data_IF_349599699794
#
_entry.id   IF_349599699794
#
_cell.length_a   1.000
_cell.length_b   1.000
_cell.length_c   1.000
_cell.angle_alpha   90.00
_cell.angle_beta   90.00
_cell.angle_gamma   90.00
#
_symmetry.space_group_name_H-M   'P 1'
#
loop_
_entity.id
_entity.type
_entity.pdbx_description
1 polymer ?
#
# COMPACT_ATOMS: atom_id res chain seq x y z
N UNK A 1 -9.54 37.93 13.51
CA UNK A 1 -8.47 38.18 13.99
C UNK A 1 -7.71 36.76 12.64
N UNK A 2 -7.12 37.51 11.86
CA UNK A 2 -6.39 37.35 10.46
C UNK A 2 -4.85 36.92 11.35
N UNK A 3 -4.77 35.40 10.86
CA UNK A 3 -3.55 34.47 10.99
C UNK A 3 -2.86 34.79 10.17
N UNK A 4 -1.68 35.78 10.19
CA UNK A 4 -0.60 35.88 9.48
C UNK A 4 0.55 35.12 9.07
N UNK A 5 0.14 34.18 8.91
CA UNK A 5 1.28 32.88 9.05
C UNK A 5 1.78 32.74 7.67
N UNK A 6 3.31 32.92 7.11
CA UNK A 6 3.70 32.57 5.90
C UNK A 6 3.11 31.34 5.28
N UNK A 7 3.00 31.07 4.22
CA UNK A 7 2.21 29.59 3.56
C UNK A 7 3.70 28.83 3.56
N UNK A 8 4.75 29.43 3.50
CA UNK A 8 6.60 28.72 4.20
C UNK A 8 6.40 28.25 5.46
N UNK A 9 6.04 28.65 6.24
CA UNK A 9 5.67 28.90 7.96
C UNK A 9 5.06 27.65 7.98
N UNK A 10 3.40 27.78 7.78
CA UNK A 10 2.84 26.41 7.45
C UNK A 10 2.94 25.55 6.97
N UNK A 11 3.65 24.93 6.19
CA UNK A 11 4.55 23.96 5.46
C UNK A 11 5.30 23.28 5.98
N UNK A 12 6.39 24.04 6.65
CA UNK A 12 8.23 23.56 6.82
C UNK A 12 8.01 24.12 8.48
N UNK A 13 6.79 24.50 9.05
CA UNK A 13 7.01 24.44 10.44
C UNK A 13 6.76 22.99 11.03
N UNK A 14 7.47 22.53 12.17
CA UNK A 14 7.23 21.21 12.68
C UNK A 14 6.40 21.74 14.62
N UNK A 15 6.19 22.69 14.39
CA UNK A 15 5.43 23.08 15.75
C UNK A 15 4.25 23.39 15.65
N UNK A 16 2.84 22.40 16.35
CA UNK A 16 1.71 22.04 16.03
C UNK A 16 1.40 22.96 17.55
N UNK A 17 0.93 24.17 17.58
CA UNK A 17 0.44 24.36 18.96
C UNK A 17 -1.05 25.66 18.95
N UNK A 18 -1.92 25.44 18.10
CA UNK A 18 -3.46 25.73 17.98
C UNK A 18 -3.87 26.74 19.35
N UNK A 19 -2.81 27.24 19.77
CA UNK A 19 -3.83 28.72 21.14
C UNK A 19 -4.14 29.63 20.75
N UNK A 20 -5.75 29.73 20.95
CA UNK A 20 -6.00 30.96 21.01
C UNK A 20 -5.36 32.36 21.87
N UNK A 21 -4.89 31.76 23.02
CA UNK A 21 -4.91 32.55 23.82
C UNK A 21 -3.11 32.93 24.05
N UNK A 22 -2.50 32.46 23.33
CA UNK A 22 -0.55 33.79 23.51
C UNK A 22 -1.10 34.32 22.40
N UNK A 23 -0.40 35.81 23.23
CA UNK A 23 0.65 37.34 22.54
C UNK A 23 1.28 36.91 21.44
N UNK A 24 0.80 36.28 20.67
CA UNK A 24 1.57 36.27 18.70
C UNK A 24 0.96 35.40 18.03
N UNK A 25 -0.25 35.01 18.30
CA UNK A 25 -0.75 33.83 17.77
C UNK A 25 -0.44 32.13 17.58
N UNK A 26 -1.02 31.43 17.82
CA UNK A 26 -0.92 30.12 17.56
C UNK A 26 0.45 29.45 16.96
N UNK A 27 1.40 28.37 16.86
CA UNK A 27 1.86 28.16 16.25
C UNK A 27 1.29 26.95 14.98
N UNK A 28 1.35 26.95 13.38
CA UNK A 28 0.51 25.84 12.96
C UNK A 28 1.17 25.11 11.69
N UNK A 29 2.03 24.25 12.04
CA UNK A 29 3.08 23.57 11.36
C UNK A 29 2.42 22.72 10.67
N UNK A 30 2.43 22.56 9.42
CA UNK A 30 1.83 20.71 9.13
C UNK A 30 2.83 19.82 8.57
N UNK A 31 4.15 20.52 9.00
CA UNK A 31 5.80 19.23 8.01
C UNK A 31 5.35 18.33 8.54
N UNK A 32 5.26 17.77 9.93
CA UNK A 32 4.91 16.58 10.89
C UNK A 32 3.76 15.51 10.22
N UNK A 33 2.69 16.33 9.98
CA UNK A 33 1.57 15.55 9.19
C UNK A 33 2.12 15.15 7.78
N UNK A 34 2.47 15.74 7.24
CA UNK A 34 3.07 15.35 5.64
C UNK A 34 4.30 14.58 5.51
N UNK A 35 4.98 14.61 6.45
CA UNK A 35 6.22 13.88 6.48
C UNK A 35 5.68 12.39 7.22
N UNK A 36 4.95 12.36 8.40
CA UNK A 36 3.88 11.05 8.49
C UNK A 36 3.46 10.60 7.39
N UNK A 37 2.58 11.10 6.93
CA UNK A 37 1.54 10.74 5.92
C UNK A 37 2.49 10.04 4.66
N UNK A 38 4.01 11.00 4.02
CA UNK A 38 4.58 10.09 3.28
C UNK A 38 5.31 8.87 3.79
N UNK A 39 5.44 9.06 5.26
CA UNK A 39 6.77 7.42 5.71
C UNK A 39 5.65 6.49 5.81
N UNK A 40 4.74 6.59 6.25
CA UNK A 40 3.78 6.02 6.49
C UNK A 40 2.86 4.87 4.76
N UNK A 41 2.78 5.66 3.98
CA UNK A 41 2.49 5.46 2.17
C UNK A 41 3.48 4.65 2.02
N UNK A 42 4.73 5.22 2.21
CA UNK A 42 5.82 4.40 1.61
C UNK A 42 5.57 2.99 2.23
N UNK A 43 6.38 3.02 3.40
CA UNK A 43 5.83 1.73 4.46
C UNK A 43 4.63 0.84 3.90
N UNK A 44 3.83 1.58 3.51
CA UNK A 44 2.51 0.35 3.32
C UNK A 44 2.86 -0.23 1.97
N UNK A 45 3.37 0.74 1.27
CA UNK A 45 3.89 0.27 -0.20
C UNK A 45 4.43 -0.35 -0.54
N UNK A 46 5.55 -0.31 0.48
CA UNK A 46 6.82 -1.76 0.54
C UNK A 46 6.14 -3.31 1.05
N UNK A 47 5.23 -2.96 1.88
CA UNK A 47 4.98 -4.34 2.71
C UNK A 47 3.84 -4.63 1.47
N UNK A 48 2.67 -3.90 1.06
CA UNK A 48 2.03 -4.71 -0.08
C UNK A 48 2.64 -5.00 -1.45
N UNK A 49 3.03 -3.93 -2.06
CA UNK A 49 3.52 -4.26 -3.25
C UNK A 49 4.07 -5.82 -3.32
N UNK A 50 4.63 -6.13 -2.49
CA UNK A 50 5.83 -7.57 -3.13
C UNK A 50 4.68 -8.58 -2.94
N UNK A 51 3.96 -8.89 -1.84
CA UNK A 51 2.92 -9.72 -1.87
C UNK A 51 1.33 -9.85 -2.47
N UNK A 52 1.40 -8.49 -3.14
CA UNK A 52 0.15 -8.41 -4.23
C UNK A 52 0.74 -8.71 -5.20
N UNK A 53 2.13 -8.35 -6.15
CA UNK A 53 2.60 -8.66 -7.00
C UNK A 53 3.09 -10.57 -6.78
N UNK A 54 3.11 -10.83 -5.80
CA UNK A 54 3.74 -12.55 -5.84
C UNK A 54 1.72 -13.12 -5.68
N UNK A 55 1.01 -12.63 -5.32
CA UNK A 55 -0.34 -12.87 -5.78
C UNK A 55 -0.94 -13.22 -6.88
N UNK A 56 -1.15 -11.89 -7.38
CA UNK A 56 -1.16 -11.32 -9.06
C UNK A 56 -0.39 -12.74 -9.84
N UNK A 57 0.90 -13.32 -9.55
CA UNK A 57 1.34 -13.75 -10.47
C UNK A 57 1.04 -15.35 -10.07
N UNK A 58 1.04 -15.44 -8.75
CA UNK A 58 0.32 -16.85 -8.28
C UNK A 58 -1.32 -17.63 -9.27
N UNK A 59 -1.75 -16.05 -8.83
CA UNK A 59 -3.39 -16.13 -10.12
C UNK A 59 -3.81 -16.57 -11.42
N UNK A 60 -2.17 -15.65 -12.09
CA UNK A 60 -2.30 -15.22 -13.26
C UNK A 60 -1.22 -16.10 -14.27
N UNK A 61 -0.18 -16.83 -13.51
CA UNK A 61 0.96 -17.22 -14.43
C UNK A 61 0.69 -19.00 -13.52
N UNK A 62 1.04 -19.10 -12.18
CA UNK A 62 1.22 -19.94 -11.58
C UNK A 62 0.21 -20.89 -11.33
N UNK A 63 -1.19 -20.96 -11.27
CA UNK A 63 -2.48 -21.72 -10.84
C UNK A 63 -3.57 -20.68 -11.40
N UNK A 64 -3.60 -20.12 -12.75
CA UNK A 64 -5.01 -19.70 -12.93
C UNK A 64 -6.14 -20.08 -12.99
N UNK A 65 -6.55 -21.56 -12.35
CA UNK A 65 -7.70 -22.08 -11.67
C UNK A 65 -8.35 -21.61 -10.72
N UNK A 66 -7.01 -22.64 -9.42
CA UNK A 66 -7.21 -21.72 -8.44
C UNK A 66 -7.47 -20.56 -7.99
N UNK A 67 -6.48 -19.31 -8.86
CA UNK A 67 -6.64 -18.23 -8.97
C UNK A 67 -8.24 -17.70 -9.06
N UNK A 68 -8.67 -17.98 -9.87
CA UNK A 68 -10.27 -18.10 -10.86
C UNK A 68 -11.19 -18.00 -9.28
N UNK A 69 -10.86 -19.36 -8.68
CA UNK A 69 -11.83 -20.22 -8.21
C UNK A 69 -11.78 -19.80 -6.89
N UNK A 70 -10.91 -19.21 -6.40
CA UNK A 70 -10.69 -18.97 -4.57
C UNK A 70 -9.88 -17.49 -4.56
N UNK A 71 -8.80 -17.27 -5.42
CA UNK A 71 -8.01 -16.00 -4.43
C UNK A 71 -8.79 -14.71 -5.15
N UNK A 72 -9.08 -14.74 -6.62
CA UNK A 72 -10.16 -13.51 -6.81
C UNK A 72 -11.32 -13.22 -6.22
N UNK A 73 -12.45 -14.40 -6.26
CA UNK A 73 -13.45 -14.15 -5.15
C UNK A 73 -12.69 -13.86 -3.66
N UNK A 74 -12.27 -14.15 -3.14
CA UNK A 74 -11.43 -13.43 -1.61
C UNK A 74 -10.82 -11.88 -2.03
N UNK A 75 -9.93 -11.97 -3.16
CA UNK A 75 -9.34 -10.37 -3.45
C UNK A 75 -10.66 -9.45 -3.58
N UNK A 76 -11.70 -10.04 -4.13
CA UNK A 76 -13.00 -9.08 -4.55
C UNK A 76 -13.60 -8.88 -3.05
N UNK A 77 -14.27 -9.45 -1.97
CA UNK A 77 -14.65 -9.31 -0.63
C UNK A 77 -13.75 -8.20 0.35
N UNK A 78 -12.51 -8.44 -0.05
CA UNK A 78 -11.30 -7.76 0.61
C UNK A 78 -11.55 -6.13 0.22
N UNK A 79 -11.75 -5.31 -0.91
CA UNK A 79 -11.86 -4.83 -1.81
C UNK A 79 -13.44 -3.87 -1.32
N UNK A 80 -14.61 -4.99 -1.24
CA UNK A 80 -15.79 -4.41 -0.59
C UNK A 80 -15.56 -3.88 1.04
N UNK A 81 -15.03 -4.21 1.50
CA UNK A 81 -15.21 -4.26 2.92
C UNK A 81 -14.55 -2.15 3.48
N UNK A 82 -15.45 -1.56 4.10
CA UNK A 82 -15.19 -0.65 4.04
C UNK A 82 -13.70 -0.02 4.60
N UNK A 83 -13.04 1.43 4.33
CA UNK A 83 -11.89 1.61 5.47
C UNK A 83 -12.07 1.59 6.77
N UNK A 84 -13.28 2.14 7.24
CA UNK A 84 -13.27 1.97 8.47
C UNK A 84 -13.22 0.84 9.52
N UNK A 85 -13.41 -0.21 8.81
CA UNK A 85 -13.55 -1.45 9.68
C UNK A 85 -11.99 -2.17 9.73
N UNK A 86 -11.26 -1.77 8.74
CA UNK A 86 -9.37 -1.84 8.72
C UNK A 86 -9.11 -1.43 9.97
N UNK A 87 -9.02 0.39 10.10
CA UNK A 87 -9.19 1.38 10.61
C UNK A 87 -9.38 0.48 12.05
N UNK A 88 -10.92 0.61 12.20
CA UNK A 88 -11.20 -0.15 13.72
C UNK A 88 -10.78 -1.47 14.10
N UNK A 89 -10.47 -2.03 13.45
CA UNK A 89 -9.53 -3.59 13.84
C UNK A 89 -7.74 -3.19 14.13
N UNK A 90 -7.52 -2.73 13.25
CA UNK A 90 -6.15 -1.78 13.49
C UNK A 90 -6.32 -1.48 15.06
N UNK A 91 -7.16 -0.73 15.18
CA UNK A 91 -7.02 0.21 16.56
C UNK A 91 -6.90 -1.20 18.19
N UNK A 92 -8.37 -1.81 17.42
CA UNK A 92 -8.31 -2.85 18.60
C UNK A 92 -7.47 -3.95 18.78
N UNK A 93 -6.82 -4.60 17.63
CA UNK A 93 -6.25 -5.96 17.55
C UNK A 93 -5.07 -5.54 17.43
N UNK A 94 -4.24 -5.08 15.81
CA UNK A 94 -2.92 -4.28 15.76
C UNK A 94 -2.20 -3.65 17.17
N UNK A 95 -2.71 -2.62 17.23
CA UNK A 95 -2.03 -0.99 18.01
C UNK A 95 -1.72 -2.10 19.63
N UNK A 96 -2.52 -3.19 20.00
CA UNK A 96 -2.54 -3.38 21.42
C UNK A 96 -1.14 -4.91 21.37
N UNK A 97 -1.26 -4.95 20.31
CA UNK A 97 -0.30 -6.46 19.68
C UNK A 97 0.63 -6.09 19.29
N UNK A 98 0.87 -4.82 18.79
CA UNK A 98 2.42 -3.74 18.65
C UNK A 98 3.03 -3.79 19.72
N UNK A 99 1.91 -3.27 21.09
CA UNK A 99 2.32 -2.93 22.38
C UNK A 99 2.86 -3.92 23.27
N UNK A 100 2.47 -4.95 22.80
CA UNK A 100 2.73 -6.02 23.85
C UNK A 100 4.42 -7.18 23.12
N UNK A 101 4.23 -7.07 21.80
CA UNK A 101 5.52 -7.50 20.99
C UNK A 101 7.17 -6.68 21.64
N UNK A 102 6.41 -5.68 21.38
CA UNK A 102 8.03 -4.89 21.44
C UNK A 102 7.91 -3.96 22.77
N UNK A 103 7.19 -4.48 23.75
CA UNK A 103 7.30 -3.92 24.94
C UNK A 103 6.68 -2.18 25.26
N UNK A 104 5.95 -1.82 24.21
CA UNK A 104 6.17 -0.06 24.38
C UNK A 104 5.51 0.69 25.13
N UNK A 105 5.57 2.31 25.82
CA UNK A 105 4.63 2.32 26.89
C UNK A 105 2.87 2.56 25.58
N UNK A 106 2.89 2.80 24.44
CA UNK A 106 1.64 3.40 23.69
C UNK A 106 2.21 2.63 22.39
N UNK A 107 0.91 1.41 21.88
CA UNK A 107 0.85 1.06 20.34
C UNK A 107 0.94 1.71 19.42
N UNK A 108 0.38 2.80 19.48
CA UNK A 108 0.74 3.97 18.02
C UNK A 108 1.59 4.43 17.65
N UNK A 109 1.49 3.50 16.60
CA UNK A 109 2.89 4.00 15.54
C UNK A 109 2.73 4.45 14.13
N UNK A 110 4.15 4.52 13.31
CA UNK A 110 3.73 4.34 11.95
C UNK A 110 4.35 3.14 11.51
N UNK A 111 4.05 1.99 12.19
CA UNK A 111 4.43 0.97 11.23
C UNK A 111 3.00 0.09 12.05
N UNK A 112 2.27 0.78 12.78
CA UNK A 112 0.75 -0.28 13.07
C UNK A 112 -0.04 0.17 12.20
N UNK A 113 0.09 2.16 11.39
CA UNK A 113 -0.85 2.52 10.50
C UNK A 113 0.03 2.25 9.03
N UNK A 114 1.14 1.95 8.94
CA UNK A 114 1.79 1.07 7.53
C UNK A 114 1.11 0.22 7.48
N UNK A 115 1.05 -0.87 8.45
CA UNK A 115 0.14 -2.42 8.39
C UNK A 115 -0.83 -2.55 8.01
N UNK A 116 -1.88 -1.33 8.77
CA UNK A 116 -3.17 -1.22 8.24
C UNK A 116 -3.59 -1.09 6.77
N UNK A 117 -2.99 0.21 6.48
CA UNK A 117 -2.78 0.65 5.54
C UNK A 117 -1.94 -0.50 4.46
N UNK A 118 -1.00 -1.01 4.34
CA UNK A 118 -0.97 -2.04 3.39
C UNK A 118 -1.64 -3.25 3.55
N UNK A 119 -2.35 -3.74 4.39
CA UNK A 119 -3.74 -4.40 4.20
C UNK A 119 -5.07 -3.84 3.39
N UNK A 120 -5.26 -2.65 4.01
CA UNK A 120 -6.25 -2.11 3.10
C UNK A 120 -6.23 -1.82 1.60
N UNK A 121 -4.78 -1.88 0.56
CA UNK A 121 -4.54 -1.66 -0.30
C UNK A 121 -3.98 -2.84 -1.11
N UNK A 122 -3.67 -4.26 -0.51
CA UNK A 122 -3.65 -5.30 -0.99
C UNK A 122 -4.17 -6.13 -2.03
N UNK A 123 -5.62 -5.65 -1.48
CA UNK A 123 -6.36 -5.94 -2.51
C UNK A 123 -6.82 -5.43 -4.12
N UNK A 124 -6.51 -4.40 -4.01
CA UNK A 124 -6.80 -2.86 -4.90
C UNK A 124 -5.41 -3.28 -5.86
N UNK A 125 -4.22 -2.93 -5.45
CA UNK A 125 -3.04 -3.70 -6.07
C UNK A 125 -2.82 -4.92 -6.37
N UNK A 126 -3.25 -5.84 -5.67
CA UNK A 126 -3.40 -7.36 -6.88
C UNK A 126 -4.28 -7.86 -7.62
N UNK A 127 -5.47 -7.03 -7.96
CA UNK A 127 -6.29 -6.61 -9.01
C UNK A 127 -6.10 -5.85 -9.93
N UNK A 128 -5.25 -4.90 -9.71
CA UNK A 128 -4.57 -3.84 -10.87
C UNK A 128 -3.24 -4.77 -11.17
N UNK A 129 -2.08 -5.66 -10.56
CA UNK A 129 -1.44 -6.52 -10.88
C UNK A 129 -1.98 -7.55 -11.86
N UNK A 130 -3.02 -8.14 -11.17
CA UNK A 130 -3.66 -9.29 -12.00
C UNK A 130 -3.92 -8.98 -13.91
N UNK A 131 -5.08 -7.87 -13.61
CA UNK A 131 -5.23 -7.52 -15.42
C UNK A 131 -4.31 -6.76 -16.06
N UNK A 132 -3.00 -6.25 -15.59
CA UNK A 132 -1.87 -6.21 -16.26
C UNK A 132 -1.22 -7.34 -16.70
N UNK A 133 -0.94 -8.18 -15.48
CA UNK A 133 -0.72 -9.35 -16.46
C UNK A 133 -1.84 -10.66 -17.48
N UNK A 134 -2.98 -10.17 -17.43
CA UNK A 134 -3.59 -10.81 -18.25
C UNK A 134 -3.77 -9.88 -19.48
N UNK A 135 -3.32 -8.50 -19.55
CA UNK A 135 -3.60 -8.04 -20.76
C UNK A 135 -2.17 -8.46 -21.17
N UNK A 136 -1.12 -8.85 -21.53
CA UNK A 136 -0.21 -9.28 -22.57
C UNK A 136 -0.69 -10.36 -23.24
N UNK A 137 -0.51 -10.04 -24.37
CA UNK A 137 -0.56 -11.15 -25.44
C UNK A 137 -0.42 -12.47 -25.28
N UNK A 138 -0.76 -14.05 -25.57
CA UNK A 138 -0.26 -14.80 -25.21
C UNK A 138 1.05 -15.26 -26.34
N UNK A 139 1.27 -14.45 -27.11
CA UNK A 139 2.40 -14.61 -28.43
C UNK A 139 3.88 -14.38 -27.71
N UNK A 140 3.56 -13.18 -26.59
CA UNK A 140 5.15 -12.91 -25.86
C UNK A 140 4.83 -14.21 -24.98
N UNK A 141 4.52 -14.95 -24.50
CA UNK A 141 4.58 -16.30 -23.71
C UNK A 141 5.55 -17.10 -24.85
N UNK A 142 4.59 -17.52 -25.82
CA UNK A 142 4.71 -18.80 -26.73
C UNK A 142 5.85 -18.65 -27.73
N UNK A 143 6.52 -17.39 -27.33
CA UNK A 143 8.31 -16.43 -28.00
C UNK A 143 9.14 -16.62 -27.09
N UNK A 144 8.59 -16.88 -25.88
CA UNK A 144 9.62 -16.97 -24.93
C UNK A 144 9.94 -18.51 -24.98
N UNK A 145 9.16 -19.00 -24.48
CA UNK A 145 9.25 -20.90 -24.45
C UNK A 145 10.05 -21.35 -25.88
N UNK A 146 9.47 -20.94 -27.32
CA UNK A 146 10.21 -21.42 -28.40
C UNK A 146 11.49 -21.02 -28.04
N UNK A 147 11.65 -20.35 -27.47
CA UNK A 147 13.58 -19.68 -27.17
C UNK A 147 14.18 -20.94 -26.18
N UNK A 148 13.42 -21.58 -25.63
CA UNK A 148 13.58 -22.69 -24.11
C UNK A 148 13.91 -21.99 -23.24
N UNK A 149 13.18 -20.96 -22.86
CA UNK A 149 13.04 -20.24 -21.77
C UNK A 149 12.33 -21.01 -20.28
N UNK A 150 12.37 -21.22 -19.21
CA UNK A 150 11.47 -21.95 -18.01
C UNK A 150 10.40 -20.84 -18.12
N UNK A 151 9.70 -21.25 -17.50
CA UNK A 151 8.47 -20.48 -16.79
C UNK A 151 8.86 -19.27 -15.95
N UNK A 152 9.60 -19.98 -15.17
CA UNK A 152 10.11 -18.44 -14.43
C UNK A 152 10.87 -17.66 -14.96
N UNK A 153 11.79 -17.69 -15.81
CA UNK A 153 12.31 -16.87 -16.90
C UNK A 153 11.72 -15.98 -17.86
N UNK A 154 10.67 -16.90 -18.13
CA UNK A 154 9.15 -16.07 -19.23
C UNK A 154 8.51 -15.10 -17.92
N UNK A 155 7.74 -15.76 -16.79
CA UNK A 155 7.63 -14.22 -15.88
C UNK A 155 8.25 -13.48 -15.62
N UNK A 156 9.59 -13.07 -14.90
CA UNK A 156 10.07 -12.59 -14.69
C UNK A 156 11.05 -11.75 -15.46
N UNK A 157 11.31 -12.27 -16.65
CA UNK A 157 11.89 -11.26 -17.66
C UNK A 157 11.11 -11.05 -18.73
N UNK A 158 9.92 -11.49 -19.29
CA UNK A 158 9.15 -11.38 -20.00
C UNK A 158 8.00 -10.45 -19.53
N UNK A 159 7.62 -11.42 -19.17
CA UNK A 159 5.48 -10.98 -18.47
C UNK A 159 5.55 -9.46 -17.57
N UNK A 160 6.29 -9.63 -16.83
CA UNK A 160 6.56 -8.95 -15.54
C UNK A 160 7.09 -7.65 -16.03
N UNK A 161 7.86 -7.63 -16.63
CA UNK A 161 8.75 -5.95 -18.01
C UNK A 161 7.80 -5.41 -18.34
N UNK A 162 7.21 -6.26 -19.68
CA UNK A 162 5.95 -6.11 -20.08
C UNK A 162 4.66 -5.67 -19.84
N UNK A 163 4.71 -5.82 -18.54
CA UNK A 163 3.05 -5.74 -17.74
C UNK A 163 3.60 -4.29 -17.37
N UNK A 164 4.67 -3.58 -16.85
CA UNK A 164 4.66 -2.84 -16.32
C UNK A 164 4.70 -1.43 -17.83
N UNK A 165 4.92 -2.14 -18.63
CA UNK A 165 4.98 -0.77 -19.55
C UNK A 165 4.24 -0.74 -20.24
N UNK A 166 3.25 -1.77 -20.51
CA UNK A 166 1.92 -2.12 -20.79
C UNK A 166 0.46 -0.87 -20.24
N UNK A 167 1.33 -0.28 -18.99
CA UNK A 167 0.63 0.49 -17.73
C UNK A 167 0.97 1.77 -18.03
N UNK A 168 1.94 2.12 -18.48
CA UNK A 168 2.49 3.68 -19.08
C UNK A 168 1.66 4.25 -20.15
#
# INVERSE_FOLDING_TARGET
TTYNHSISEFLFSADWAPSDSAEGGGKVGAAIFIFGSVITCALALAIATPFSLATAIFMTEISPELGKRFVQPAVEIFVGIPSVVYGWIGLTILVPLIKNIFNLRFGFSVLAAGIVLAVMIFPTITSLAADALRSIPKSYRAASYGLGATRWQTIAKVVVPAAVTGLM
#
